data_IF_242362976263
#
_entry.id   IF_242362976263
#
_cell.length_a   1.000
_cell.length_b   1.000
_cell.length_c   1.000
_cell.angle_alpha   90.00
_cell.angle_beta   90.00
_cell.angle_gamma   90.00
#
_symmetry.space_group_name_H-M   'P 1'
#
loop_
_entity.id
_entity.type
_entity.pdbx_description
1 polymer ?
#
# COMPACT_ATOMS: atom_id res chain seq x y z
N UNK A 1 42.82 -13.46 29.68
CA UNK A 1 42.91 -11.67 30.18
C UNK A 1 42.84 -11.30 28.50
N UNK A 2 41.47 -10.55 28.19
CA UNK A 2 41.23 -9.84 26.48
C UNK A 2 41.63 -8.70 26.83
N UNK A 3 42.35 -7.54 25.73
CA UNK A 3 42.62 -6.08 25.33
C UNK A 3 41.06 -5.92 25.14
N UNK A 4 40.44 -4.95 25.83
CA UNK A 4 38.75 -4.39 24.81
C UNK A 4 39.63 -2.68 24.73
N UNK A 5 38.46 -2.36 23.69
CA UNK A 5 38.82 -1.17 23.42
C UNK A 5 37.08 -0.49 22.71
N UNK A 6 36.64 0.63 23.36
CA UNK A 6 35.73 1.17 23.48
C UNK A 6 35.80 2.07 22.25
N UNK A 7 34.61 1.81 21.29
CA UNK A 7 34.31 2.88 20.21
C UNK A 7 34.22 4.47 20.50
N UNK A 8 35.05 5.43 20.16
CA UNK A 8 34.87 6.81 20.86
C UNK A 8 35.86 6.94 21.99
N UNK A 9 36.31 6.12 22.73
CA UNK A 9 37.22 5.74 24.12
C UNK A 9 38.94 6.15 23.63
N UNK A 10 39.32 7.20 24.44
CA UNK A 10 40.72 6.97 24.01
C UNK A 10 41.22 6.06 24.21
N UNK A 11 41.46 5.08 25.48
CA UNK A 11 41.97 4.09 26.34
C UNK A 11 41.71 2.77 26.07
N UNK A 12 42.22 1.91 26.00
CA UNK A 12 42.21 0.17 25.74
C UNK A 12 42.43 -0.46 27.38
N UNK A 13 41.73 -1.00 27.60
CA UNK A 13 41.49 -1.62 29.01
C UNK A 13 41.59 -3.29 28.86
N UNK A 14 41.91 -3.81 29.85
CA UNK A 14 41.99 -5.32 30.15
C UNK A 14 40.48 -5.87 30.80
N UNK A 15 40.20 -7.34 30.09
CA UNK A 15 39.12 -7.98 30.97
C UNK A 15 40.18 -9.00 31.44
N UNK A 16 39.90 -9.61 32.49
CA UNK A 16 39.52 -10.74 33.33
C UNK A 16 38.83 -11.48 33.37
N UNK A 17 38.72 -12.71 32.51
CA UNK A 17 37.25 -13.71 32.22
C UNK A 17 37.84 -15.06 32.20
N UNK A 18 36.97 -16.06 32.42
CA UNK A 18 37.12 -17.09 32.27
C UNK A 18 36.65 -17.61 31.14
N UNK A 19 37.66 -18.22 30.40
CA UNK A 19 37.68 -19.24 28.88
C UNK A 19 36.28 -19.91 28.85
N UNK A 20 36.07 -20.27 29.83
CA UNK A 20 34.33 -21.39 29.88
C UNK A 20 33.61 -20.14 30.08
N UNK A 21 33.58 -18.73 29.90
CA UNK A 21 32.65 -18.14 30.61
C UNK A 21 31.50 -17.81 28.71
N UNK A 22 30.31 -17.69 28.40
CA UNK A 22 29.88 -17.25 27.12
C UNK A 22 30.31 -15.82 26.49
N UNK A 23 29.74 -15.67 25.39
CA UNK A 23 29.92 -14.14 25.00
C UNK A 23 28.85 -13.42 25.72
N UNK A 24 27.62 -13.77 25.69
CA UNK A 24 26.86 -13.01 26.76
C UNK A 24 27.48 -12.53 27.88
N UNK A 25 28.37 -12.99 28.75
CA UNK A 25 28.78 -12.98 29.97
C UNK A 25 30.08 -12.16 29.51
N UNK A 26 30.71 -12.34 28.41
CA UNK A 26 31.51 -10.83 28.68
C UNK A 26 31.01 -9.72 27.88
N UNK A 27 29.45 -10.00 27.58
CA UNK A 27 29.21 -8.18 27.31
C UNK A 27 28.60 -8.18 28.82
N UNK A 28 28.22 -8.78 30.14
CA UNK A 28 27.87 -8.14 31.22
C UNK A 28 29.38 -7.52 31.94
N UNK A 29 30.24 -8.15 31.65
CA UNK A 29 31.68 -8.24 32.21
C UNK A 29 32.08 -6.98 31.91
N UNK A 30 31.81 -6.40 30.57
CA UNK A 30 32.52 -5.44 29.78
C UNK A 30 31.50 -4.43 30.25
N UNK A 31 30.04 -4.33 30.43
CA UNK A 31 29.18 -3.25 30.95
C UNK A 31 29.70 -2.83 32.59
N UNK A 32 29.41 -3.91 32.96
CA UNK A 32 30.10 -3.76 34.49
C UNK A 32 31.46 -2.71 35.23
N UNK A 33 32.24 -3.69 34.00
CA UNK A 33 33.53 -2.75 34.04
C UNK A 33 33.72 -1.35 33.58
N UNK A 34 33.01 -1.14 33.13
CA UNK A 34 33.16 0.66 31.97
C UNK A 34 31.00 0.76 32.58
N UNK A 35 30.79 0.75 33.72
CA UNK A 35 29.43 0.77 34.12
C UNK A 35 29.12 2.57 34.11
N UNK A 36 30.13 3.30 34.25
CA UNK A 36 29.90 4.82 33.24
C UNK A 36 29.67 5.29 32.67
N UNK A 37 29.85 4.76 31.21
CA UNK A 37 30.03 4.38 29.80
C UNK A 37 28.57 3.75 29.26
N UNK A 38 28.46 3.00 30.27
CA UNK A 38 27.34 2.07 29.37
C UNK A 38 25.85 2.39 30.41
N UNK A 39 26.00 3.05 31.24
CA UNK A 39 24.94 3.59 32.53
C UNK A 39 23.34 2.89 31.80
N UNK A 40 23.18 3.50 30.76
CA UNK A 40 21.76 3.49 29.98
C UNK A 40 21.51 2.57 29.16
N UNK A 41 22.72 1.68 28.97
CA UNK A 41 22.31 0.43 28.34
C UNK A 41 22.55 -0.79 28.30
N UNK A 42 21.66 -1.66 28.15
CA UNK A 42 21.74 -2.77 28.09
C UNK A 42 22.73 -3.68 27.38
N UNK A 43 23.44 -4.83 28.22
CA UNK A 43 24.76 -5.27 28.39
C UNK A 43 24.51 -6.63 26.36
N UNK A 44 23.39 -6.61 26.52
CA UNK A 44 22.79 -6.88 24.79
C UNK A 44 22.67 -6.48 23.76
N UNK A 45 22.72 -5.08 24.40
CA UNK A 45 23.02 -3.90 23.02
C UNK A 45 24.30 -3.75 22.69
N UNK A 46 25.49 -4.32 23.30
CA UNK A 46 26.34 -3.75 23.01
C UNK A 46 27.17 -4.83 21.98
N UNK A 47 27.72 -4.06 20.55
CA UNK A 47 28.13 -5.52 19.66
C UNK A 47 29.60 -5.11 19.75
N UNK A 48 30.01 -6.73 19.84
CA UNK A 48 31.64 -7.45 20.08
C UNK A 48 31.88 -7.87 18.57
N UNK A 49 32.82 -6.90 18.52
CA UNK A 49 33.97 -7.36 17.22
C UNK A 49 34.98 -8.11 17.46
N UNK A 50 35.48 -9.43 17.14
CA UNK A 50 36.48 -10.05 17.50
C UNK A 50 37.90 -9.53 16.42
N UNK A 51 38.76 -9.57 16.82
CA UNK A 51 39.99 -8.54 16.02
C UNK A 51 41.32 -8.80 16.60
N UNK A 52 42.61 -8.80 16.37
CA UNK A 52 43.68 -9.22 16.83
C UNK A 52 44.85 -8.14 16.22
N UNK A 53 45.14 -6.81 16.89
CA UNK A 53 45.67 -5.56 16.28
C UNK A 53 46.25 -4.84 17.42
N UNK A 54 47.64 -4.64 17.26
CA UNK A 54 48.36 -3.83 18.06
C UNK A 54 47.31 -3.05 18.55
N UNK A 55 48.25 -2.56 20.14
CA UNK A 55 47.77 -1.24 20.85
C UNK A 55 47.69 0.14 20.18
N UNK A 56 49.13 0.42 19.38
CA UNK A 56 49.27 1.58 18.64
C UNK A 56 47.97 1.72 17.65
N UNK A 57 47.38 1.17 17.29
CA UNK A 57 46.26 0.84 16.29
C UNK A 57 45.24 1.11 16.78
N UNK A 58 45.07 1.71 18.10
CA UNK A 58 43.93 1.92 18.84
C UNK A 58 43.02 3.00 18.48
N UNK A 59 44.07 4.29 17.69
CA UNK A 59 43.58 5.54 17.36
C UNK A 59 43.01 5.71 16.05
N UNK A 60 43.56 4.54 15.10
CA UNK A 60 42.86 4.49 13.60
C UNK A 60 41.11 3.87 13.91
N UNK A 61 40.36 3.55 15.33
CA UNK A 61 39.33 3.03 15.44
C UNK A 61 38.27 4.34 15.69
N UNK A 62 37.82 4.89 15.09
CA UNK A 62 36.20 5.89 15.30
C UNK A 62 34.83 5.36 15.06
N UNK A 63 33.95 6.21 14.94
CA UNK A 63 32.75 5.87 14.78
C UNK A 63 32.26 5.51 13.73
N UNK A 64 33.20 5.85 13.02
CA UNK A 64 33.08 5.88 11.37
C UNK A 64 33.49 4.68 10.30
N UNK A 65 34.30 4.04 11.23
CA UNK A 65 35.34 2.95 10.77
C UNK A 65 34.38 1.40 10.44
N UNK A 66 34.58 1.37 9.10
CA UNK A 66 33.50 -0.03 8.88
C UNK A 66 35.04 -1.03 9.45
N UNK A 67 34.64 -1.39 10.35
CA UNK A 67 35.84 -2.12 11.91
C UNK A 67 36.06 -3.35 10.90
N UNK A 68 34.83 -4.11 10.22
CA UNK A 68 34.58 -5.28 9.68
C UNK A 68 35.91 -5.26 8.52
N UNK A 69 35.38 -4.54 7.38
CA UNK A 69 36.74 -4.44 6.25
C UNK A 69 37.81 -3.67 6.59
N UNK A 70 38.11 -3.16 7.28
CA UNK A 70 38.99 -2.39 7.67
C UNK A 70 39.99 -3.29 8.67
N UNK A 71 40.00 -4.08 9.61
CA UNK A 71 40.79 -4.73 10.65
C UNK A 71 40.39 -6.62 9.93
N UNK A 72 39.38 -6.73 9.04
CA UNK A 72 39.47 -8.19 8.68
C UNK A 72 38.27 -8.60 10.63
N UNK A 73 37.64 -7.86 10.71
CA UNK A 73 36.66 -8.39 12.40
C UNK A 73 35.75 -9.25 11.85
N UNK A 74 35.74 -10.03 13.09
CA UNK A 74 34.18 -10.81 13.00
C UNK A 74 33.36 -10.82 14.22
N UNK A 75 32.35 -10.33 13.75
CA UNK A 75 31.19 -9.99 14.34
C UNK A 75 30.85 -11.62 15.49
N UNK A 76 30.84 -11.17 16.87
CA UNK A 76 30.58 -12.32 18.28
C UNK A 76 28.94 -12.22 18.39
N UNK A 77 28.17 -12.44 17.43
CA UNK A 77 26.94 -12.63 17.14
C UNK A 77 26.05 -13.72 17.93
N UNK A 78 26.82 -14.56 17.88
CA UNK A 78 26.19 -16.12 18.78
C UNK A 78 26.75 -15.90 20.30
N UNK A 79 25.49 -15.76 21.56
CA UNK A 79 25.89 -15.39 22.75
C UNK A 79 26.28 -16.64 23.36
N UNK A 80 25.94 -17.88 23.00
CA UNK A 80 26.27 -19.00 23.81
C UNK A 80 27.27 -19.63 23.91
N UNK A 81 28.19 -19.40 22.32
CA UNK A 81 29.77 -19.37 22.04
C UNK A 81 30.61 -18.91 23.41
N UNK A 82 32.13 -19.97 23.55
CA UNK A 82 32.89 -19.69 24.64
C UNK A 82 33.39 -18.73 24.56
N UNK A 83 34.22 -17.95 25.16
CA UNK A 83 35.44 -17.28 24.94
C UNK A 83 36.71 -18.36 24.43
N UNK A 84 36.63 -19.36 24.89
CA UNK A 84 37.53 -20.47 24.09
C UNK A 84 37.79 -20.76 22.60
N UNK A 85 36.60 -20.62 22.15
CA UNK A 85 35.96 -20.70 20.97
C UNK A 85 36.22 -19.68 20.06
N UNK A 86 36.23 -18.25 20.43
CA UNK A 86 36.73 -17.19 19.60
C UNK A 86 38.30 -16.62 19.80
N UNK A 87 39.11 -17.01 21.11
CA UNK A 87 40.05 -16.52 21.23
C UNK A 87 41.21 -17.61 21.81
N UNK A 88 40.87 -18.81 21.59
CA UNK A 88 41.91 -19.87 22.12
C UNK A 88 42.61 -19.51 23.22
N UNK A 89 43.43 -20.18 23.33
CA UNK A 89 43.95 -20.39 24.69
C UNK A 89 45.31 -19.54 25.13
N UNK A 90 45.34 -18.62 24.52
CA UNK A 90 46.75 -17.44 24.42
C UNK A 90 46.50 -16.18 23.30
N UNK A 91 45.86 -15.36 24.01
CA UNK A 91 45.41 -14.13 23.13
C UNK A 91 46.96 -13.27 23.04
N UNK A 92 47.25 -13.12 21.94
CA UNK A 92 48.12 -12.16 21.65
C UNK A 92 48.63 -11.15 22.72
N UNK A 93 49.55 -10.95 23.71
CA UNK A 93 50.41 -10.14 24.12
C UNK A 93 49.91 -8.84 24.01
N UNK A 94 49.52 -7.86 23.72
CA UNK A 94 49.52 -6.30 23.72
C UNK A 94 48.62 -5.67 22.86
N UNK A 95 47.84 -7.02 22.77
CA UNK A 95 46.46 -6.43 21.36
C UNK A 95 45.51 -6.13 21.71
N UNK A 96 45.11 -5.50 21.02
CA UNK A 96 43.23 -5.15 20.91
C UNK A 96 42.61 -6.60 20.48
N UNK A 97 41.91 -7.23 21.31
CA UNK A 97 41.27 -8.95 20.76
C UNK A 97 39.47 -7.94 20.80
N UNK A 98 39.09 -7.31 21.07
CA UNK A 98 38.05 -7.10 21.17
C UNK A 98 37.15 -5.37 21.13
N UNK A 99 36.71 -5.04 20.02
CA UNK A 99 36.70 -3.91 19.99
C UNK A 99 34.81 -3.78 20.36
N UNK A 100 34.71 -2.93 21.36
CA UNK A 100 33.40 -3.14 22.02
C UNK A 100 32.52 -1.63 21.16
N UNK A 101 31.52 -1.66 20.74
CA UNK A 101 31.32 -0.75 19.46
C UNK A 101 29.75 -0.73 20.49
N UNK A 102 29.16 0.37 21.08
CA UNK A 102 27.87 0.71 21.73
C UNK A 102 27.66 1.27 20.52
N UNK A 103 25.87 0.69 20.29
CA UNK A 103 25.01 1.34 19.43
C UNK A 103 25.78 2.91 19.51
N UNK A 104 25.25 3.55 18.19
CA UNK A 104 25.95 5.25 18.00
C UNK A 104 25.24 5.62 18.86
N UNK A 105 26.15 6.82 19.86
CA UNK A 105 25.14 7.59 20.37
C UNK A 105 23.50 8.13 20.22
N UNK A 106 22.28 8.36 20.07
CA UNK A 106 21.41 8.54 19.75
C UNK A 106 21.74 9.97 18.79
N UNK A 107 22.18 9.96 18.37
CA UNK A 107 22.66 11.16 17.26
C UNK A 107 23.35 9.91 15.52
N UNK A 108 22.91 8.87 15.49
CA UNK A 108 23.03 8.37 13.90
C UNK A 108 22.12 7.13 13.25
N UNK A 109 21.15 7.09 13.86
CA UNK A 109 19.71 7.39 13.20
C UNK A 109 18.93 8.44 13.27
N UNK A 110 18.82 8.88 14.09
CA UNK A 110 18.02 10.39 14.38
C UNK A 110 18.74 11.51 13.20
N UNK A 111 19.60 11.71 12.82
CA UNK A 111 20.40 12.72 11.95
C UNK A 111 19.65 12.29 10.46
N UNK A 112 19.79 11.19 10.11
CA UNK A 112 19.56 10.77 8.70
C UNK A 112 17.73 11.22 8.77
N UNK A 113 17.55 10.10 9.87
CA UNK A 113 15.85 10.16 9.72
C UNK A 113 15.56 12.08 9.59
N UNK A 114 16.07 12.62 10.58
CA UNK A 114 15.70 13.90 10.80
C UNK A 114 16.23 14.75 9.33
N UNK A 115 17.07 14.84 8.76
CA UNK A 115 17.47 15.24 7.45
C UNK A 115 16.75 15.12 6.39
N UNK A 116 16.35 13.10 6.32
CA UNK A 116 15.23 12.81 5.59
C UNK A 116 13.66 13.48 5.89
N UNK A 117 13.53 13.72 7.24
CA UNK A 117 12.30 14.22 7.48
C UNK A 117 12.25 15.75 7.16
N UNK A 118 13.28 16.36 7.52
CA UNK A 118 13.45 17.97 6.45
C UNK A 118 13.12 17.95 5.40
N UNK A 119 14.33 17.23 4.78
CA UNK A 119 14.03 17.04 3.15
C UNK A 119 12.44 17.03 2.81
N UNK A 120 11.90 16.02 3.01
CA UNK A 120 10.65 15.57 3.22
C UNK A 120 9.64 16.56 3.43
N UNK A 121 9.36 17.36 4.58
CA UNK A 121 8.74 18.05 4.50
C UNK A 121 8.88 19.39 3.95
N UNK A 122 10.12 19.59 3.12
CA UNK A 122 10.12 20.99 2.27
C UNK A 122 9.80 20.41 1.54
N UNK A 123 9.68 19.66 0.17
CA UNK A 123 8.95 18.88 -0.49
C UNK A 123 7.39 18.36 -0.38
N UNK A 124 7.48 18.30 1.24
CA UNK A 124 6.07 17.94 1.40
C UNK A 124 4.62 19.62 0.65
N UNK A 125 5.57 20.83 1.33
CA UNK A 125 5.46 21.54 1.95
C UNK A 125 5.44 22.21 0.49
N UNK A 126 6.17 22.26 -0.59
CA UNK A 126 6.57 22.78 -1.95
C UNK A 126 5.58 21.78 -2.85
N UNK A 127 5.07 20.74 -2.43
CA UNK A 127 3.98 19.74 -3.52
C UNK A 127 2.22 20.19 -3.44
N UNK A 128 2.20 20.37 -1.68
CA UNK A 128 1.28 21.32 -0.92
C UNK A 128 1.28 22.33 -0.49
N UNK A 129 1.06 23.55 -1.11
CA UNK A 129 1.37 24.85 -0.85
C UNK A 129 -0.13 24.81 0.44
N UNK A 130 -0.71 24.36 -0.02
CA UNK A 130 -2.36 24.46 0.80
C UNK A 130 -2.29 24.12 2.60
N UNK A 131 -1.48 23.61 2.70
CA UNK A 131 -1.53 22.26 4.03
C UNK A 131 -0.60 23.30 4.64
N UNK A 132 -1.28 23.39 6.22
CA UNK A 132 -0.49 24.09 7.60
C UNK A 132 0.58 23.63 7.82
N UNK A 133 1.88 24.38 7.61
CA UNK A 133 3.46 23.24 8.09
C UNK A 133 3.31 23.50 9.90
N UNK A 134 2.08 23.61 10.35
CA UNK A 134 2.18 23.18 11.35
C UNK A 134 1.68 21.90 11.87
N UNK A 135 1.10 21.27 11.08
CA UNK A 135 -0.04 20.06 10.91
C UNK A 135 0.43 19.03 10.17
N UNK A 136 1.77 19.51 9.25
CA UNK A 136 2.17 18.33 8.00
C UNK A 136 3.30 17.34 8.85
N UNK A 137 3.51 17.94 10.22
CA UNK A 137 4.64 16.41 11.13
C UNK A 137 3.86 14.83 10.93
N UNK A 138 2.93 14.35 10.96
CA UNK A 138 2.37 13.23 10.83
C UNK A 138 2.79 12.80 9.68
N UNK A 139 2.06 13.42 8.56
CA UNK A 139 2.34 12.81 7.14
C UNK A 139 4.02 12.52 6.77
N UNK A 140 4.65 13.62 7.43
CA UNK A 140 5.88 13.75 6.99
C UNK A 140 6.73 12.24 8.16
N UNK A 141 6.40 12.29 9.43
CA UNK A 141 7.00 11.22 10.05
C UNK A 141 7.03 9.75 9.00
N UNK A 142 5.64 10.17 8.86
CA UNK A 142 5.21 8.18 8.16
C UNK A 142 5.71 8.32 6.79
N UNK A 143 5.82 9.00 5.88
CA UNK A 143 6.45 9.54 5.14
C UNK A 143 7.84 9.45 4.49
N UNK A 144 8.10 9.56 5.48
CA UNK A 144 10.09 9.86 5.50
C UNK A 144 10.35 8.52 5.76
N UNK A 145 9.57 7.46 6.27
CA UNK A 145 9.89 6.31 6.69
C UNK A 145 9.82 4.90 5.37
N UNK A 146 9.23 6.04 4.52
CA UNK A 146 9.17 4.98 3.19
C UNK A 146 9.61 5.81 1.64
N UNK A 147 10.67 6.71 1.94
CA UNK A 147 10.80 7.68 1.37
C UNK A 147 12.05 7.25 0.22
N UNK A 148 12.83 6.45 0.60
CA UNK A 148 13.90 5.92 0.45
C UNK A 148 13.86 4.39 -0.01
N UNK A 149 12.37 3.75 -0.18
CA UNK A 149 12.21 2.43 -0.66
C UNK A 149 11.93 2.65 -2.02
N UNK A 150 13.02 2.10 -2.89
CA UNK A 150 12.84 1.99 -4.32
C UNK A 150 12.07 0.99 -4.60
N UNK A 151 11.80 1.08 -5.96
CA UNK A 151 10.64 0.07 -6.72
C UNK A 151 11.63 -0.51 -7.27
N UNK A 152 12.21 -1.91 -7.14
CA UNK A 152 13.18 -2.60 -7.78
C UNK A 152 12.82 -2.90 -9.08
N UNK A 153 13.82 -2.31 -9.85
CA UNK A 153 13.51 -2.20 -11.54
C UNK A 153 14.54 -3.93 -11.59
N UNK A 154 13.45 -5.10 -11.90
CA UNK A 154 13.95 -5.75 -12.33
C UNK A 154 14.43 -5.73 -13.51
N UNK A 155 16.08 -5.95 -13.88
CA UNK A 155 16.21 -5.81 -15.25
C UNK A 155 15.67 -7.15 -15.74
N UNK A 156 15.19 -7.19 -17.13
CA UNK A 156 14.76 -8.39 -17.77
C UNK A 156 14.99 -9.96 -17.12
N UNK A 157 14.00 -10.08 -17.17
CA UNK A 157 13.24 -11.04 -17.09
C UNK A 157 11.74 -11.42 -17.52
N UNK A 158 10.96 -10.81 -17.74
CA UNK A 158 9.55 -10.88 -18.19
C UNK A 158 9.96 -11.02 -19.98
N UNK A 159 10.22 -11.49 -20.37
CA UNK A 159 10.25 -11.49 -22.02
C UNK A 159 9.17 -12.52 -22.42
N UNK A 160 8.19 -12.87 -21.95
CA UNK A 160 6.76 -13.78 -22.44
C UNK A 160 5.53 -13.49 -21.90
N UNK A 161 5.32 -12.48 -21.03
CA UNK A 161 4.27 -12.21 -20.91
C UNK A 161 3.44 -10.49 -21.30
N UNK A 162 4.72 -9.61 -21.53
CA UNK A 162 4.48 -8.35 -21.95
C UNK A 162 3.46 -8.53 -23.38
N UNK A 163 3.47 -9.20 -24.30
CA UNK A 163 3.12 -9.68 -25.61
C UNK A 163 1.47 -9.13 -25.45
N UNK A 164 0.73 -9.96 -24.04
CA UNK A 164 -0.88 -10.26 -23.98
C UNK A 164 -0.95 -9.00 -22.52
N UNK A 165 -0.03 -7.98 -22.50
CA UNK A 165 -0.26 -7.30 -21.30
C UNK A 165 -1.25 -5.91 -21.72
N UNK A 166 -2.11 -5.93 -21.50
CA UNK A 166 -3.35 -4.62 -22.07
C UNK A 166 -2.61 -3.32 -22.13
N UNK A 167 -1.85 -3.10 -21.00
CA UNK A 167 -1.18 -2.07 -20.75
C UNK A 167 0.14 -1.56 -21.89
N UNK A 168 0.82 -2.78 -21.76
CA UNK A 168 1.97 -2.47 -23.21
C UNK A 168 1.69 -1.94 -24.59
N UNK A 169 0.17 -2.24 -24.80
CA UNK A 169 0.16 -1.71 -26.22
C UNK A 169 -0.60 -0.89 -26.31
N UNK A 170 -0.42 0.39 -25.70
CA UNK A 170 -0.98 1.50 -25.49
C UNK A 170 -0.26 2.72 -26.29
N UNK A 171 0.30 2.55 -27.77
CA UNK A 171 -0.04 3.81 -28.01
C UNK A 171 -0.55 4.20 -29.57
N UNK A 172 -1.92 3.88 -29.11
CA UNK A 172 -2.97 4.17 -29.79
C UNK A 172 -4.09 4.38 -29.51
N UNK A 173 -5.31 5.50 -29.41
CA UNK A 173 -6.43 6.13 -28.91
C UNK A 173 -7.24 5.08 -27.96
N UNK A 174 -8.16 5.51 -27.08
CA UNK A 174 -9.19 4.78 -25.85
C UNK A 174 -10.44 4.10 -26.93
N UNK A 175 -10.84 3.31 -26.35
CA UNK A 175 -12.45 3.29 -26.64
C UNK A 175 -13.03 2.34 -24.83
N UNK A 176 -13.91 2.77 -25.21
CA UNK A 176 -15.02 2.32 -23.67
C UNK A 176 -15.07 0.84 -23.60
N UNK A 177 -14.27 0.20 -24.31
CA UNK A 177 -14.71 -1.77 -24.39
C UNK A 177 -13.54 -2.16 -24.94
N UNK A 178 -12.57 -1.40 -24.82
CA UNK A 178 -11.03 -2.12 -24.57
C UNK A 178 -10.65 -0.94 -23.61
N UNK A 179 -10.79 -1.59 -22.46
CA UNK A 179 -9.52 -0.35 -21.59
C UNK A 179 -8.20 -0.34 -21.93
N UNK A 180 -7.57 0.56 -22.57
CA UNK A 180 -6.46 0.84 -21.77
C UNK A 180 -6.16 2.41 -22.06
N UNK A 181 -5.33 3.58 -21.53
CA UNK A 181 -5.40 5.11 -21.68
C UNK A 181 -3.52 5.19 -22.25
N UNK A 182 -2.54 5.79 -21.95
CA UNK A 182 -2.74 7.57 -22.37
C UNK A 182 -2.72 8.14 -23.55
N UNK A 183 -2.48 9.42 -23.65
CA UNK A 183 -1.79 10.65 -24.07
C UNK A 183 -2.33 10.88 -25.61
N UNK A 184 -2.99 12.23 -26.23
CA UNK A 184 -2.81 13.54 -25.82
C UNK A 184 -4.19 13.96 -25.67
N UNK A 185 -4.56 14.70 -24.86
CA UNK A 185 -5.88 15.87 -25.09
C UNK A 185 -4.91 17.31 -24.61
N UNK A 186 -5.07 18.32 -25.64
CA UNK A 186 -5.10 19.70 -25.75
C UNK A 186 -6.19 20.16 -24.89
N UNK A 187 -5.87 21.26 -24.10
CA UNK A 187 -6.95 22.07 -23.43
C UNK A 187 -8.02 22.35 -24.73
N UNK A 188 -8.55 22.71 -25.79
CA UNK A 188 -9.25 22.87 -26.72
C UNK A 188 -10.46 21.02 -27.04
N UNK A 189 -9.80 20.20 -26.81
CA UNK A 189 -9.92 18.08 -27.08
C UNK A 189 -10.74 18.22 -25.44
N UNK A 190 -10.94 18.53 -23.81
CA UNK A 190 -11.41 18.49 -23.20
C UNK A 190 -12.89 18.72 -23.21
N UNK A 191 -13.62 19.68 -24.19
CA UNK A 191 -14.81 19.78 -24.15
C UNK A 191 -15.68 19.34 -25.15
N UNK A 192 -14.95 17.81 -25.56
CA UNK A 192 -16.29 17.02 -26.52
C UNK A 192 -16.14 15.38 -26.06
N UNK A 193 -15.53 15.18 -25.21
CA UNK A 193 -15.90 13.54 -24.70
C UNK A 193 -16.42 13.75 -23.74
N UNK A 194 -17.76 13.56 -23.85
CA UNK A 194 -18.86 12.93 -23.13
C UNK A 194 -18.26 11.47 -22.34
N UNK A 195 -17.70 11.50 -21.38
CA UNK A 195 -17.94 9.76 -21.01
C UNK A 195 -19.28 9.30 -20.71
N UNK A 196 -20.01 9.14 -21.64
CA UNK A 196 -21.31 8.37 -21.65
C UNK A 196 -21.42 7.48 -21.01
N UNK A 197 -21.54 7.34 -19.20
CA UNK A 197 -22.73 6.33 -18.81
C UNK A 197 -23.74 7.03 -19.26
N UNK A 198 -24.83 5.75 -19.71
CA UNK A 198 -26.52 6.21 -20.22
C UNK A 198 -27.12 6.99 -19.09
N UNK A 199 -27.46 7.97 -19.25
CA UNK A 199 -28.32 8.87 -18.11
C UNK A 199 -29.54 8.20 -17.43
N UNK A 200 -29.03 8.43 -16.48
CA UNK A 200 -30.24 7.40 -15.19
C UNK A 200 -31.43 8.60 -15.47
N UNK A 201 -32.38 8.33 -16.14
CA UNK A 201 -33.88 8.48 -16.69
C UNK A 201 -34.54 8.54 -15.36
N UNK A 202 -34.94 9.10 -14.59
CA UNK A 202 -35.75 8.94 -13.47
C UNK A 202 -37.20 9.02 -13.72
N UNK A 203 -38.06 8.82 -12.80
CA UNK A 203 -39.14 8.21 -13.41
C UNK A 203 -40.11 9.31 -13.69
N UNK A 204 -39.20 10.71 -13.75
CA UNK A 204 -40.34 11.96 -14.16
C UNK A 204 -39.34 12.34 -15.44
N UNK A 205 -39.10 11.22 -16.00
CA UNK A 205 -38.40 10.91 -17.52
C UNK A 205 -36.89 12.23 -17.37
N UNK A 206 -36.19 13.09 -16.17
CA UNK A 206 -35.39 13.66 -16.34
C UNK A 206 -33.99 12.71 -16.56
N UNK A 207 -33.32 12.99 -17.46
CA UNK A 207 -31.55 12.32 -17.93
C UNK A 207 -31.01 13.09 -16.74
N UNK A 208 -30.28 12.22 -16.01
CA UNK A 208 -29.37 12.71 -14.82
C UNK A 208 -27.92 11.88 -14.53
N UNK A 209 -26.70 12.54 -14.75
CA UNK A 209 -25.32 11.43 -14.68
C UNK A 209 -25.32 12.03 -13.15
N UNK A 210 -25.11 11.05 -12.16
CA UNK A 210 -24.81 11.07 -10.96
C UNK A 210 -23.08 11.07 -10.72
N UNK A 211 -22.55 10.99 -12.18
CA UNK A 211 -21.10 11.23 -12.20
C UNK A 211 -20.82 13.12 -12.58
N UNK A 212 -21.76 13.54 -12.78
CA UNK A 212 -21.25 14.87 -13.68
C UNK A 212 -22.46 16.00 -12.60
N UNK A 213 -23.14 15.72 -12.26
CA UNK A 213 -24.41 17.11 -12.06
C UNK A 213 -24.63 17.06 -10.26
N UNK A 214 -23.97 16.44 -9.51
CA UNK A 214 -24.00 17.18 -8.31
C UNK A 214 -22.98 17.29 -7.26
N UNK A 215 -22.77 18.29 -6.65
CA UNK A 215 -21.89 18.88 -5.54
C UNK A 215 -22.04 18.15 -3.81
N UNK A 216 -22.90 16.89 -4.31
CA UNK A 216 -23.67 16.18 -3.06
C UNK A 216 -23.79 14.63 -3.18
N UNK A 217 -22.43 14.29 -3.73
CA UNK A 217 -22.32 12.94 -3.31
C UNK A 217 -23.11 12.61 -1.97
N UNK A 218 -23.34 11.39 -1.57
CA UNK A 218 -24.00 10.85 0.01
C UNK A 218 -22.63 10.26 0.26
N UNK A 219 -22.60 10.22 1.94
CA UNK A 219 -21.22 10.73 2.07
C UNK A 219 -20.62 9.23 2.25
N UNK A 220 -20.67 8.42 1.78
CA UNK A 220 -20.33 6.95 2.79
C UNK A 220 -20.14 5.73 1.56
N UNK A 221 -20.99 5.48 1.13
CA UNK A 221 -20.86 4.12 0.19
C UNK A 221 -22.09 4.17 -1.37
N UNK A 222 -20.82 4.02 -2.55
CA UNK A 222 -21.67 3.89 -3.77
C UNK A 222 -21.41 2.40 -4.19
N UNK A 223 -22.50 1.56 -4.61
CA UNK A 223 -22.30 0.21 -4.89
C UNK A 223 -22.59 0.07 -6.86
N UNK A 224 -21.46 -0.03 -7.30
CA UNK A 224 -21.86 -0.68 -9.03
C UNK A 224 -22.23 -1.94 -9.07
N UNK A 225 -23.48 -1.91 -9.52
CA UNK A 225 -24.11 -3.39 -9.84
C UNK A 225 -24.33 -4.02 -11.24
N UNK A 226 -24.50 -5.32 -11.27
CA UNK A 226 -24.66 -5.55 -12.79
C UNK A 226 -24.11 -6.87 -12.99
N UNK A 227 -24.27 -7.64 -14.08
CA UNK A 227 -23.94 -8.72 -14.75
C UNK A 227 -22.74 -8.97 -15.01
N UNK A 228 -22.11 -10.07 -14.86
CA UNK A 228 -20.21 -9.81 -15.58
C UNK A 228 -20.60 -9.49 -16.95
N UNK A 229 -19.54 -8.11 -16.99
CA UNK A 229 -18.90 -7.51 -18.41
C UNK A 229 -20.26 -6.30 -18.63
N UNK A 230 -20.84 -5.81 -17.52
CA UNK A 230 -21.59 -5.19 -17.26
C UNK A 230 -20.77 -3.70 -17.64
N UNK A 231 -19.43 -4.16 -17.38
CA UNK A 231 -18.73 -2.40 -17.91
C UNK A 231 -18.28 -1.47 -15.96
N UNK A 232 -18.50 -2.56 -14.90
CA UNK A 232 -18.15 -1.63 -13.64
C UNK A 232 -16.85 -1.45 -13.57
N UNK A 233 -16.03 -2.28 -13.99
CA UNK A 233 -14.27 -1.88 -13.73
C UNK A 233 -14.18 -0.80 -14.82
N UNK A 234 -14.49 -0.63 -16.04
CA UNK A 234 -14.55 0.53 -17.12
C UNK A 234 -14.83 1.58 -16.25
N UNK A 235 -15.89 1.57 -15.54
CA UNK A 235 -16.84 2.77 -15.18
C UNK A 235 -15.85 3.68 -13.52
N UNK A 236 -15.60 2.38 -12.95
CA UNK A 236 -14.06 2.33 -11.92
C UNK A 236 -13.18 3.21 -12.54
N UNK A 237 -12.26 2.76 -13.25
CA UNK A 237 -11.72 3.43 -14.14
C UNK A 237 -12.09 5.13 -14.60
N UNK A 238 -13.31 4.96 -15.30
CA UNK A 238 -13.45 6.58 -15.33
C UNK A 238 -13.75 7.24 -14.45
N UNK A 239 -14.13 6.82 -13.30
CA UNK A 239 -14.14 7.96 -12.13
C UNK A 239 -12.43 7.73 -11.34
N UNK A 240 -11.84 6.85 -11.98
CA UNK A 240 -10.40 7.23 -10.77
C UNK A 240 -9.38 7.77 -11.75
N UNK A 241 -9.65 7.97 -12.92
CA UNK A 241 -9.00 9.08 -14.02
C UNK A 241 -9.66 10.68 -14.15
N UNK A 242 -10.44 10.56 -13.09
CA UNK A 242 -11.01 12.04 -12.84
C UNK A 242 -11.24 12.88 -11.31
N UNK A 243 -10.83 11.55 -10.34
CA UNK A 243 -10.50 11.86 -9.14
C UNK A 243 -9.54 11.18 -8.50
N UNK A 244 -8.40 11.52 -7.35
CA UNK A 244 -7.82 10.84 -6.52
C UNK A 244 -8.70 9.67 -5.66
N UNK A 245 -8.36 8.55 -6.21
CA UNK A 245 -8.95 7.22 -5.75
C UNK A 245 -7.90 6.33 -5.51
N UNK A 246 -7.98 5.20 -4.35
CA UNK A 246 -7.27 4.00 -4.42
C UNK A 246 -7.86 2.63 -4.84
N UNK A 247 -7.85 2.54 -5.91
CA UNK A 247 -8.65 1.26 -6.88
C UNK A 247 -7.64 0.08 -6.17
N UNK A 248 -8.77 -1.30 -6.02
CA UNK A 248 -8.41 -2.10 -5.27
C UNK A 248 -8.74 -3.53 -6.32
N UNK A 249 -8.72 -4.81 -6.63
CA UNK A 249 -8.98 -5.51 -7.24
C UNK A 249 -8.67 -6.80 -5.95
N UNK A 250 -9.74 -7.41 -5.17
CA UNK A 250 -10.14 -8.23 -4.67
C UNK A 250 -10.03 -9.54 -5.14
N UNK A 251 -9.90 -10.01 -6.35
CA UNK A 251 -10.16 -11.27 -7.39
C UNK A 251 -8.65 -12.35 -6.45
N UNK A 252 -9.15 -13.55 -6.84
CA UNK A 252 -8.76 -14.73 -6.14
C UNK A 252 -7.41 -15.15 -6.88
N UNK A 253 -6.74 -14.80 -7.51
CA UNK A 253 -5.52 -15.33 -8.73
C UNK A 253 -5.03 -13.61 -9.23
N UNK A 254 -3.95 -13.96 -9.08
CA UNK A 254 -3.25 -12.69 -9.71
C UNK A 254 -4.06 -11.94 -10.70
N UNK A 255 -4.77 -10.29 -10.62
CA UNK A 255 -5.77 -10.13 -10.98
C UNK A 255 -5.28 -9.44 -12.52
N UNK A 256 -6.14 -9.55 -13.22
CA UNK A 256 -6.49 -9.02 -14.64
C UNK A 256 -5.37 -7.72 -14.57
N UNK A 257 -5.02 -7.03 -13.85
CA UNK A 257 -4.31 -5.74 -13.25
C UNK A 257 -3.26 -6.09 -12.35
N UNK A 258 -2.03 -5.19 -12.16
CA UNK A 258 -1.18 -5.61 -11.31
C UNK A 258 -1.27 -5.54 -9.58
N UNK A 259 -2.74 -4.41 -9.68
CA UNK A 259 -2.89 -3.78 -8.12
C UNK A 259 -4.37 -4.95 -7.36
N UNK A 260 -3.82 -5.67 -6.94
CA UNK A 260 -4.71 -6.87 -6.36
C UNK A 260 -4.11 -7.19 -4.88
N UNK A 261 -5.30 -7.32 -3.99
CA UNK A 261 -5.28 -7.82 -2.43
C UNK A 261 -4.72 -9.10 -2.32
N UNK A 262 -4.28 -9.61 -3.34
CA UNK A 262 -4.15 -11.66 -3.22
C UNK A 262 -2.85 -11.75 -1.94
N UNK A 263 -2.08 -11.51 -1.61
CA UNK A 263 -1.51 -11.79 -0.26
C UNK A 263 -2.28 -11.92 0.96
N UNK A 264 -3.13 -10.50 1.46
CA UNK A 264 -3.68 -10.00 2.25
C UNK A 264 -5.11 -11.25 2.31
N UNK A 265 -5.62 -11.19 1.24
CA UNK A 265 -6.77 -12.26 1.42
C UNK A 265 -6.39 -13.67 1.70
N UNK A 266 -5.21 -14.19 1.23
CA UNK A 266 -4.82 -15.69 1.16
C UNK A 266 -4.42 -15.70 2.75
N UNK A 267 -3.14 -14.52 3.35
CA UNK A 267 -3.49 -14.29 4.82
C UNK A 267 -4.69 -14.92 5.54
N UNK A 268 -5.82 -13.58 5.82
CA UNK A 268 -7.13 -13.95 5.92
C UNK A 268 -7.83 -15.25 5.80
N UNK A 269 -7.35 -16.26 4.37
CA UNK A 269 -8.51 -17.00 4.72
C UNK A 269 -7.52 -17.94 4.92
N UNK A 270 -6.25 -18.57 5.43
CA UNK A 270 -5.50 -19.33 5.73
C UNK A 270 -5.69 -19.17 7.54
N UNK A 271 -6.11 -18.20 8.19
CA UNK A 271 -6.35 -18.12 9.36
C UNK A 271 -7.93 -16.84 9.52
N UNK A 272 -9.07 -17.51 9.08
CA UNK A 272 -10.13 -16.52 8.96
C UNK A 272 -10.39 -16.51 10.92
N UNK A 273 -11.02 -15.11 11.16
CA UNK A 273 -11.91 -14.85 12.25
C UNK A 273 -13.35 -16.19 12.99
N UNK A 274 -12.28 -16.54 13.91
CA UNK A 274 -13.55 -17.23 14.27
C UNK A 274 -14.51 -16.74 15.80
N UNK A 275 -15.92 -17.12 15.62
CA UNK A 275 -17.18 -16.24 15.99
C UNK A 275 -16.63 -17.15 17.43
N UNK A 276 -16.60 -16.00 18.77
CA UNK A 276 -16.53 -16.71 19.85
C UNK A 276 -15.47 -15.32 20.81
N UNK A 277 -14.92 -15.73 21.36
CA UNK A 277 -14.22 -15.07 22.86
C UNK A 277 -12.90 -14.08 22.43
N UNK A 278 -12.38 -14.69 21.73
CA UNK A 278 -11.39 -13.99 20.46
C UNK A 278 -11.83 -13.25 19.44
N UNK A 279 -12.88 -13.50 19.06
CA UNK A 279 -13.35 -12.75 17.45
C UNK A 279 -13.04 -10.95 17.08
N UNK A 280 -13.17 -10.12 18.46
CA UNK A 280 -12.95 -9.15 18.28
C UNK A 280 -11.50 -8.81 17.92
N UNK A 281 -10.20 -9.05 18.75
CA UNK A 281 -9.24 -9.37 18.61
C UNK A 281 -8.52 -9.13 17.13
N UNK A 282 -9.31 -11.13 16.10
CA UNK A 282 -8.93 -11.38 15.22
C UNK A 282 -10.16 -10.70 14.20
N UNK A 283 -10.66 -9.81 14.30
CA UNK A 283 -11.22 -9.14 13.66
C UNK A 283 -10.29 -7.36 13.12
N UNK A 284 -10.23 -7.29 14.54
CA UNK A 284 -9.13 -5.77 14.31
C UNK A 284 -7.75 -5.93 13.79
N UNK A 285 -7.28 -7.52 13.69
CA UNK A 285 -6.06 -8.40 12.71
C UNK A 285 -6.61 -7.95 11.45
N UNK A 286 -7.51 -8.14 11.28
CA UNK A 286 -7.98 -8.15 9.61
C UNK A 286 -7.75 -6.87 9.19
N UNK A 287 -8.91 -6.26 9.89
CA UNK A 287 -8.93 -4.93 9.13
C UNK A 287 -7.81 -3.81 9.48
N UNK A 288 -6.69 -4.01 10.42
CA UNK A 288 -5.36 -3.56 10.50
C UNK A 288 -4.66 -3.86 8.89
N UNK A 289 -4.62 -5.37 8.84
CA UNK A 289 -4.09 -5.69 7.42
C UNK A 289 -4.32 -5.31 6.02
N UNK A 290 -5.99 -5.08 5.77
CA UNK A 290 -6.34 -4.12 4.77
C UNK A 290 -5.87 -2.93 4.84
N UNK A 291 -6.35 -2.15 6.16
CA UNK A 291 -6.07 -0.67 5.81
C UNK A 291 -4.65 -0.58 5.85
N UNK A 292 -3.78 -1.08 6.23
CA UNK A 292 -2.18 -1.05 5.92
C UNK A 292 -2.01 -1.04 4.64
N UNK A 293 -2.95 -1.97 3.72
CA UNK A 293 -2.30 -2.10 2.46
C UNK A 293 -2.78 -0.72 1.35
N UNK A 294 -4.32 -0.38 2.16
CA UNK A 294 -4.71 0.75 1.53
C UNK A 294 -4.01 1.79 2.03
N UNK A 295 -3.20 2.05 2.99
CA UNK A 295 -2.61 3.21 3.65
C UNK A 295 -0.99 3.30 2.68
N UNK A 296 -0.40 2.16 2.60
CA UNK A 296 0.46 1.91 1.86
C UNK A 296 0.40 2.43 0.12
N UNK A 297 -0.70 2.18 -0.49
CA UNK A 297 -1.12 2.80 -1.19
C UNK A 297 -1.56 4.50 -1.68
N UNK A 298 -2.22 4.56 -0.63
CA UNK A 298 -2.05 6.43 -0.13
C UNK A 298 -1.19 6.77 -0.14
N UNK A 299 -0.04 6.47 0.71
CA UNK A 299 1.42 6.91 1.20
C UNK A 299 2.42 7.01 -0.11
N UNK A 300 2.31 6.13 -1.20
CA UNK A 300 2.77 6.18 -2.32
C UNK A 300 2.54 6.95 -3.06
N UNK A 301 1.20 7.49 -3.84
CA UNK A 301 0.43 8.55 -4.08
C UNK A 301 1.17 9.51 -3.87
N UNK A 302 1.13 10.10 -2.22
CA UNK A 302 1.63 11.19 -1.65
C UNK A 302 3.29 11.15 -2.60
N UNK A 303 3.59 10.39 -2.52
CA UNK A 303 5.06 10.38 -2.60
C UNK A 303 5.76 10.71 -4.04
N UNK A 304 4.78 9.74 -4.73
CA UNK A 304 4.66 10.47 -5.76
C UNK A 304 4.78 11.39 -6.67
N UNK A 305 3.32 12.22 -6.18
CA UNK A 305 2.78 13.68 -6.18
C UNK A 305 4.14 14.63 -5.93
N UNK A 306 4.49 14.48 -4.54
CA UNK A 306 5.97 15.11 -3.78
C UNK A 306 7.17 14.84 -4.99
N UNK A 307 7.51 13.22 -5.72
CA UNK A 307 8.63 13.82 -6.38
C UNK A 307 8.23 13.79 -7.33
N UNK A 308 6.88 14.48 -8.22
CA UNK A 308 6.59 15.09 -9.01
C UNK A 308 6.72 13.88 -10.18
N UNK A 309 6.74 12.48 -9.96
CA UNK A 309 6.64 11.23 -10.76
C UNK A 309 4.70 10.97 -11.51
N UNK A 310 4.13 12.16 -10.51
CA UNK A 310 2.98 12.50 -11.52
C UNK A 310 2.31 13.19 -11.25
N UNK A 311 1.13 13.80 -11.37
CA UNK A 311 0.54 15.08 -11.61
C UNK A 311 -1.22 15.26 -11.52
N UNK A 312 -1.57 13.82 -12.09
CA UNK A 312 -2.84 13.80 -12.59
C UNK A 312 -3.49 12.23 -11.65
N UNK A 313 -4.64 12.45 -11.15
CA UNK A 313 -5.48 11.40 -11.13
C UNK A 313 -5.49 9.83 -12.16
N UNK A 314 -5.86 10.53 -13.39
CA UNK A 314 -5.39 9.27 -14.63
C UNK A 314 -4.04 9.15 -14.23
N UNK A 315 -2.89 9.55 -14.03
CA UNK A 315 -1.51 8.62 -14.41
C UNK A 315 -1.50 8.08 -13.19
N UNK A 316 -1.49 8.83 -12.20
CA UNK A 316 -1.69 7.47 -10.75
C UNK A 316 -2.81 6.06 -10.87
N UNK A 317 -3.41 6.20 -11.88
CA UNK A 317 -4.28 5.16 -12.64
C UNK A 317 -3.32 3.82 -12.97
N UNK A 318 -2.59 4.90 -14.04
CA UNK A 318 -1.81 3.98 -14.44
C UNK A 318 -0.60 3.34 -13.82
N UNK A 319 -0.02 3.93 -12.94
CA UNK A 319 0.69 3.71 -11.93
C UNK A 319 0.34 2.60 -11.13
N UNK A 320 -0.66 2.52 -10.37
CA UNK A 320 -1.37 1.93 -9.45
C UNK A 320 -1.99 0.61 -10.25
N UNK A 321 -1.80 0.55 -11.30
CA UNK A 321 -2.48 -0.62 -11.92
C UNK A 321 -1.35 -1.78 -12.73
N UNK A 322 0.33 -0.84 -12.65
CA UNK A 322 1.42 -1.81 -12.90
C UNK A 322 2.31 -1.86 -11.76
N UNK A 323 2.49 -1.19 -10.37
CA UNK A 323 2.85 -1.61 -9.51
C UNK A 323 3.26 -2.61 -9.00
N UNK A 324 4.57 -3.20 -8.47
CA UNK A 324 4.96 -4.73 -8.10
C UNK A 324 4.02 -4.88 -6.75
N UNK A 325 3.53 -6.11 -6.90
CA UNK A 325 2.98 -5.94 -5.81
C UNK A 325 4.14 -6.04 -3.81
N UNK A 326 5.53 -6.98 -4.68
CA UNK A 326 6.75 -6.84 -3.90
C UNK A 326 7.20 -5.48 -3.08
N UNK A 327 6.89 -4.10 -3.82
CA UNK A 327 7.23 -2.93 -3.88
C UNK A 327 5.87 -2.33 -2.28
N UNK A 328 4.71 -2.29 -2.81
CA UNK A 328 3.69 -2.64 -1.34
C UNK A 328 3.90 -3.38 -0.78
N UNK A 329 4.64 -5.03 -0.65
CA UNK A 329 4.99 -5.31 0.47
C UNK A 329 5.79 -4.88 1.04
N UNK A 330 6.98 -4.13 0.82
CA UNK A 330 8.10 -3.76 1.14
C UNK A 330 7.57 -2.39 2.21
N UNK A 331 6.74 -1.50 1.69
CA UNK A 331 6.08 -0.48 2.48
C UNK A 331 5.15 -0.56 3.28
N UNK A 332 4.50 -1.87 3.20
CA UNK A 332 3.38 -2.55 4.41
C UNK A 332 4.36 -2.68 5.67
N UNK A 333 5.52 -3.64 5.62
CA UNK A 333 6.24 -4.34 5.99
C UNK A 333 7.34 -3.27 7.27
N UNK A 334 7.74 -1.36 6.57
CA UNK A 334 7.79 -0.55 7.32
C UNK A 334 6.96 -0.32 8.40
N UNK A 335 6.06 0.05 7.74
CA UNK A 335 4.41 0.24 8.46
C UNK A 335 3.55 -0.34 9.72
N UNK A 336 4.06 -1.85 9.48
CA UNK A 336 3.19 -3.13 10.40
C UNK A 336 3.49 -2.45 11.95
N UNK A 337 4.64 -1.76 12.25
CA UNK A 337 4.99 -1.58 13.98
C UNK A 337 4.74 0.37 13.98
N UNK A 338 4.02 1.12 13.00
CA UNK A 338 3.76 2.28 12.95
C UNK A 338 2.00 3.15 13.71
N UNK A 339 1.70 3.68 14.22
CA UNK A 339 0.68 4.30 14.43
C UNK A 339 0.00 5.08 13.21
N UNK A 340 -0.38 3.78 12.33
CA UNK A 340 -0.71 4.34 11.02
C UNK A 340 -2.59 5.00 11.52
N UNK A 341 -3.07 5.17 12.87
CA UNK A 341 -4.71 5.23 12.44
C UNK A 341 -5.00 6.55 11.83
N UNK A 342 -4.18 8.04 11.94
CA UNK A 342 -4.50 9.19 11.59
C UNK A 342 -4.24 9.43 9.74
N UNK A 343 -3.51 8.65 9.31
CA UNK A 343 -2.79 8.60 7.91
C UNK A 343 -4.18 8.81 7.17
N UNK A 344 -5.05 8.04 6.99
CA UNK A 344 -6.10 8.82 5.92
C UNK A 344 -6.55 10.02 6.13
N UNK A 345 -6.14 10.51 7.34
CA UNK A 345 -6.92 11.75 7.58
C UNK A 345 -5.46 13.14 6.59
N UNK A 346 -4.32 12.64 7.37
CA UNK A 346 -3.51 13.00 6.18
C UNK A 346 -3.15 13.10 4.90
N UNK A 347 -3.56 12.25 4.56
CA UNK A 347 -3.57 11.47 2.82
C UNK A 347 -4.54 12.47 2.71
N UNK A 348 -5.85 12.66 3.01
CA UNK A 348 -7.03 13.92 3.12
C UNK A 348 -6.70 15.01 2.54
N UNK A 349 -6.15 15.26 3.53
CA UNK A 349 -5.30 16.70 3.86
C UNK A 349 -4.40 17.40 2.67
N UNK A 350 -3.65 16.51 2.30
CA UNK A 350 -2.28 16.73 1.32
C UNK A 350 -3.31 16.83 0.37
N UNK A 351 -4.21 15.97 0.08
CA UNK A 351 -5.36 15.47 -1.71
C UNK A 351 -5.83 16.71 -1.63
N UNK A 352 -6.17 17.83 -0.93
CA UNK A 352 -7.06 18.95 -0.56
C UNK A 352 -8.58 18.10 -1.19
N UNK A 353 -9.17 17.14 -0.55
CA UNK A 353 -10.47 16.48 -0.93
C UNK A 353 -11.05 16.41 0.68
N UNK A 354 -12.67 16.44 0.41
CA UNK A 354 -13.69 16.05 1.32
C UNK A 354 -13.09 14.49 2.47
N UNK A 355 -12.91 13.17 0.83
CA UNK A 355 -13.07 12.13 1.45
C UNK A 355 -12.22 11.64 0.39
N UNK A 356 -11.33 10.76 0.62
CA UNK A 356 -10.27 9.97 -0.27
C UNK A 356 -11.44 8.58 -0.91
N UNK A 357 -11.50 8.29 -2.21
CA UNK A 357 -12.15 7.38 -2.45
C UNK A 357 -11.71 6.53 -2.65
N UNK A 358 -12.50 4.94 -2.46
CA UNK A 358 -11.54 3.52 -2.27
C UNK A 358 -12.57 3.10 -3.07
N UNK A 359 -12.02 2.62 -4.21
CA UNK A 359 -12.56 1.35 -5.07
C UNK A 359 -12.25 -0.37 -4.68
N UNK A 360 -13.34 -0.63 -4.60
CA UNK A 360 -13.32 -2.17 -4.07
C UNK A 360 -14.10 -2.77 -5.45
N UNK A 361 -13.10 -3.56 -6.34
CA UNK A 361 -13.30 -3.99 -7.87
C UNK A 361 -13.39 -5.93 -7.26
N UNK A 362 -14.59 -6.07 -7.70
CA UNK A 362 -14.17 -8.18 -7.55
C UNK A 362 -14.92 -8.19 -5.99
N UNK A 363 -15.36 -6.99 -5.80
CA UNK A 363 -15.74 -7.00 -3.37
C UNK A 363 -16.67 -8.27 -3.22
N UNK A 364 -17.70 -8.93 -4.63
CA UNK A 364 -18.15 -9.99 -3.89
C UNK A 364 -17.65 -11.12 -3.30
N UNK A 365 -16.24 -11.14 -3.43
CA UNK A 365 -14.69 -11.61 -3.39
C UNK A 365 -15.32 -12.00 -1.75
N UNK A 366 -15.56 -10.29 -1.12
CA UNK A 366 -14.96 -10.79 0.38
C UNK A 366 -16.67 -11.40 1.03
N UNK A 367 -17.62 -11.56 0.20
CA UNK A 367 -18.69 -12.37 1.07
C UNK A 367 -18.59 -13.62 0.89
N UNK A 368 -17.12 -14.29 0.16
CA UNK A 368 -17.17 -15.93 0.53
C UNK A 368 -16.98 -16.40 1.74
N UNK A 369 -17.05 -17.26 2.02
CA UNK A 369 -17.52 -17.85 3.83
C UNK A 369 -16.24 -18.22 3.81
N UNK A 370 -14.74 -18.34 3.50
CA UNK A 370 -13.58 -18.98 3.18
C UNK A 370 -12.99 -17.55 4.18
N UNK A 371 -13.66 -16.29 4.08
CA UNK A 371 -12.88 -14.99 4.95
C UNK A 371 -13.54 -15.12 6.31
N UNK A 372 -14.25 -16.09 6.68
CA UNK A 372 -14.61 -16.01 7.90
C UNK A 372 -15.72 -15.34 8.89
N UNK A 373 -16.34 -14.83 9.84
CA UNK A 373 -17.39 -14.24 10.46
C UNK A 373 -16.91 -12.96 11.42
N UNK A 374 -17.63 -11.96 10.67
CA UNK A 374 -17.43 -11.08 11.62
C UNK A 374 -18.49 -10.04 12.77
N UNK A 375 -18.24 -9.48 13.46
CA UNK A 375 -19.51 -8.47 14.48
C UNK A 375 -19.81 -7.15 13.37
N UNK A 376 -20.98 -7.02 13.65
CA UNK A 376 -21.31 -5.78 13.18
C UNK A 376 -22.79 -5.53 12.93
N UNK A 377 -23.79 -6.52 13.41
CA UNK A 377 -25.42 -6.28 13.67
C UNK A 377 -25.66 -6.21 15.54
N UNK A 378 -26.30 -5.12 15.30
CA UNK A 378 -27.10 -4.89 16.57
C UNK A 378 -28.33 -6.07 17.31
N UNK A 379 -28.28 -6.97 16.51
CA UNK A 379 -28.99 -8.19 16.35
C UNK A 379 -27.80 -9.00 16.60
N UNK A 380 -28.43 -9.69 18.58
CA UNK A 380 -27.75 -10.86 18.68
C UNK A 380 -28.00 -11.87 17.88
N UNK A 381 -26.83 -12.61 17.25
CA UNK A 381 -26.44 -13.91 16.68
C UNK A 381 -26.66 -13.94 15.09
N UNK A 382 -26.61 -12.43 14.64
CA UNK A 382 -26.96 -12.25 12.84
C UNK A 382 -25.32 -12.05 13.03
N UNK A 383 -24.75 -12.93 11.80
CA UNK A 383 -22.85 -13.09 11.28
C UNK A 383 -22.99 -11.72 10.31
N UNK A 384 -21.69 -10.89 9.97
CA UNK A 384 -21.56 -10.08 9.24
C UNK A 384 -20.75 -11.69 8.25
N UNK A 385 -20.26 -11.09 6.52
CA UNK A 385 -19.32 -10.95 6.14
C UNK A 385 -17.84 -10.31 6.01
N UNK A 386 -17.03 -10.42 5.45
CA UNK A 386 -15.97 -9.54 5.71
C UNK A 386 -16.45 -8.48 5.05
N UNK A 387 -16.67 -8.13 3.65
CA UNK A 387 -17.23 -7.30 2.54
C UNK A 387 -18.00 -6.06 3.76
N UNK A 388 -19.44 -6.82 4.77
CA UNK A 388 -19.98 -5.64 5.56
C UNK A 388 -19.16 -5.15 6.79
N UNK A 389 -18.72 -6.23 7.24
CA UNK A 389 -17.60 -5.29 8.63
C UNK A 389 -16.58 -4.69 7.87
N UNK A 390 -15.53 -4.49 6.69
CA UNK A 390 -14.67 -4.20 6.13
C UNK A 390 -15.14 -2.27 5.74
N UNK A 391 -16.29 -2.29 5.71
CA UNK A 391 -17.28 -1.37 4.87
C UNK A 391 -17.76 -0.55 5.86
N UNK A 392 -17.96 -1.22 6.66
CA UNK A 392 -18.37 -0.70 8.46
C UNK A 392 -17.47 0.23 9.04
N UNK A 393 -16.33 -0.55 9.02
CA UNK A 393 -15.14 0.17 9.73
C UNK A 393 -14.46 0.88 8.99
N UNK A 394 -14.70 1.18 7.75
CA UNK A 394 -14.17 2.25 6.77
C UNK A 394 -15.09 3.34 6.81
N UNK A 395 -16.22 3.21 6.75
CA UNK A 395 -17.19 4.49 7.00
C UNK A 395 -17.08 5.23 8.57
N UNK A 396 -15.94 5.22 9.48
CA UNK A 396 -15.35 6.18 10.57
C UNK A 396 -13.99 6.96 10.17
N UNK A 397 -13.80 6.20 8.74
CA UNK A 397 -12.21 6.78 8.12
C UNK A 397 -13.11 8.30 7.15
N UNK A 398 -12.00 9.16 6.57
CA UNK A 398 -12.05 9.99 5.55
C UNK A 398 -12.12 9.27 4.32
N UNK A 399 -13.15 8.39 4.32
CA UNK A 399 -13.31 7.88 2.58
C UNK A 399 -14.66 7.71 2.25
N UNK A 400 -14.59 7.56 1.24
CA UNK A 400 -16.22 7.11 0.14
C UNK A 400 -15.76 5.88 -0.25
N UNK A 401 -16.71 4.65 -0.17
CA UNK A 401 -16.33 3.54 -0.63
C UNK A 401 -17.26 3.53 -2.02
N UNK A 402 -16.59 2.92 -3.50
CA UNK A 402 -17.13 2.51 -4.44
C UNK A 402 -16.89 0.99 -4.17
N UNK A 403 -17.87 0.50 -4.21
CA UNK A 403 -18.35 -1.24 -4.59
C UNK A 403 -18.46 -1.81 -5.57
N UNK A 404 -17.48 -1.94 -6.46
CA UNK A 404 -17.93 -2.80 -8.04
C UNK A 404 -17.75 -4.14 -7.18
N UNK A 405 -18.68 -5.40 -7.68
CA UNK A 405 -18.78 -6.34 -7.71
C UNK A 405 -19.66 -7.36 -8.84
N UNK A 406 -19.49 -8.50 -9.46
CA UNK A 406 -20.42 -9.09 -10.14
C UNK A 406 -21.34 -10.14 -9.19
N UNK A 407 -22.58 -10.26 -9.07
CA UNK A 407 -23.78 -10.55 -8.57
C UNK A 407 -23.55 -9.88 -7.44
N UNK A 408 -23.27 -9.18 -6.63
CA UNK A 408 -23.81 -8.04 -5.95
C UNK A 408 -24.95 -7.68 -5.52
N UNK A 409 -26.21 -8.40 -6.27
CA UNK A 409 -27.62 -8.89 -6.32
C UNK A 409 -27.99 -10.38 -6.73
N UNK A 410 -28.74 -10.40 -5.24
CA UNK A 410 -29.39 -11.72 -5.09
C UNK A 410 -29.22 -13.28 -5.46
N UNK A 411 -27.72 -13.54 -5.92
CA UNK A 411 -27.72 -15.24 -6.64
C UNK A 411 -27.62 -15.93 -5.66
N UNK A 412 -27.64 -15.63 -4.30
CA UNK A 412 -27.71 -16.28 -2.90
C UNK A 412 -29.27 -16.09 -2.04
N UNK A 413 -29.75 -15.66 -2.65
CA UNK A 413 -31.25 -15.01 -1.70
C UNK A 413 -30.76 -14.05 -0.76
N UNK A 414 -29.52 -13.62 -0.72
CA UNK A 414 -28.98 -12.54 0.67
C UNK A 414 -29.22 -10.86 -0.19
N UNK A 415 -30.58 -9.99 -0.26
CA UNK A 415 -30.60 -9.00 -0.25
C UNK A 415 -29.62 -8.24 -0.22
N UNK A 416 -29.26 -6.89 -1.57
CA UNK A 416 -28.19 -5.69 -1.17
C UNK A 416 -27.71 -5.75 -0.05
N UNK A 417 -28.92 -5.18 0.89
CA UNK A 417 -28.96 -4.91 2.02
C UNK A 417 -28.50 -5.70 3.15
N UNK A 418 -28.52 -7.17 2.62
CA UNK A 418 -28.02 -8.04 3.59
C UNK A 418 -26.57 -8.35 3.46
N UNK A 419 -26.37 -8.08 2.02
CA UNK A 419 -24.92 -8.13 1.60
C UNK A 419 -23.63 -7.06 1.85
N UNK A 420 -24.66 -5.85 2.48
CA UNK A 420 -24.07 -4.42 2.86
C UNK A 420 -24.43 -4.16 4.19
N UNK A 421 -25.06 -5.19 5.04
CA UNK A 421 -25.78 -4.81 6.05
C UNK A 421 -27.14 -3.30 6.07
N UNK A 422 -27.49 -3.07 7.06
CA UNK A 422 -28.69 -1.85 7.45
C UNK A 422 -27.63 -1.30 8.68
N UNK A 423 -26.79 -0.72 8.44
CA UNK A 423 -25.91 0.40 9.92
C UNK A 423 -27.05 1.72 10.29
N UNK A 424 -26.91 1.58 11.37
CA UNK A 424 -27.98 2.45 11.58
C UNK A 424 -27.44 4.39 11.35
N UNK A 425 -26.65 4.01 10.84
CA UNK A 425 -26.13 5.40 10.85
C UNK A 425 -25.17 6.30 9.68
N UNK A 426 -25.39 5.34 8.57
CA UNK A 426 -25.24 5.73 7.04
C UNK A 426 -25.67 6.10 6.24
N UNK A 427 -25.55 6.93 5.76
CA UNK A 427 -26.68 8.20 4.90
C UNK A 427 -27.50 7.77 3.26
N UNK A 428 -26.26 6.96 2.45
CA UNK A 428 -26.68 6.34 1.72
C UNK A 428 -26.49 5.49 0.84
N UNK A 429 -27.31 4.44 0.49
CA UNK A 429 -26.63 3.46 -0.59
C UNK A 429 -27.01 3.78 -2.27
N UNK A 430 -26.35 4.56 -2.83
CA UNK A 430 -26.87 4.50 -4.08
C UNK A 430 -26.42 3.33 -4.88
N UNK A 431 -27.34 3.11 -5.57
CA UNK A 431 -27.03 1.47 -6.12
C UNK A 431 -27.00 2.07 -8.04
N UNK A 432 -26.01 1.75 -8.36
CA UNK A 432 -26.04 2.38 -9.93
C UNK A 432 -25.84 0.75 -10.85
N UNK A 433 -27.05 0.74 -10.84
CA UNK A 433 -27.09 -0.73 -11.92
C UNK A 433 -26.89 -0.24 -13.48
N UNK A 434 -25.89 -0.23 -13.99
CA UNK A 434 -25.00 -0.71 -15.21
C UNK A 434 -26.17 -0.90 -16.37
N UNK A 435 -26.78 -0.36 -17.04
CA UNK A 435 -27.82 -0.34 -18.17
C UNK A 435 -27.07 -0.85 -18.94
N UNK A 436 -27.84 -2.21 -19.84
CA UNK A 436 -27.28 -2.68 -21.24
C UNK A 436 -27.46 -1.57 -22.05
N UNK A 437 -26.91 -1.73 -22.93
CA UNK A 437 -26.44 -0.94 -24.19
C UNK A 437 -27.66 -0.93 -24.89
N UNK A 438 -28.44 -0.17 -25.43
CA UNK A 438 -29.04 0.26 -26.67
C UNK A 438 -28.46 -0.01 -27.94
N UNK A 439 -29.39 0.28 -28.91
CA UNK A 439 -29.04 0.10 -29.99
C UNK A 439 -27.93 1.75 -30.33
N UNK A 440 -28.52 2.43 -29.90
CA UNK A 440 -28.03 3.90 -30.34
C UNK A 440 -26.36 4.11 -28.93
N UNK A 441 -26.64 2.96 -28.22
CA UNK A 441 -25.26 3.43 -27.19
C UNK A 441 -24.19 2.67 -28.19
N UNK A 442 -24.84 1.84 -28.59
CA UNK A 442 -23.53 1.07 -29.22
C UNK A 442 -23.35 1.87 -30.46
N UNK A 443 -23.96 2.32 -31.49
CA UNK A 443 -23.24 2.57 -32.56
C UNK A 443 -22.80 4.58 -31.93
N UNK A 444 -22.84 5.25 -31.20
CA UNK A 444 -22.08 6.35 -30.51
C UNK A 444 -21.09 5.43 -30.05
N UNK A 445 -20.62 4.65 -29.35
CA UNK A 445 -19.57 4.22 -29.07
C UNK A 445 -19.10 3.65 -30.45
N UNK A 446 -19.52 3.10 -31.17
CA UNK A 446 -18.51 2.66 -32.26
C UNK A 446 -17.81 3.77 -33.23
N UNK A 447 -18.61 4.94 -33.25
CA UNK A 447 -18.30 5.78 -34.29
C UNK A 447 -17.11 6.31 -33.10
N UNK A 448 -17.15 6.94 -31.79
CA UNK A 448 -15.95 7.42 -30.91
C UNK A 448 -14.72 6.61 -31.00
N UNK A 449 -14.98 4.93 -31.67
CA UNK A 449 -13.83 4.42 -31.36
C UNK A 449 -12.87 3.90 -32.75
N UNK A 450 -13.89 3.54 -33.84
CA UNK A 450 -13.66 2.79 -34.80
C UNK A 450 -13.82 3.88 -35.82
N UNK A 451 -12.90 3.94 -36.99
CA UNK A 451 -13.12 4.76 -38.55
C UNK A 451 -14.06 4.22 -38.92
N UNK A 452 -15.30 4.46 -38.86
CA UNK A 452 -16.59 3.44 -39.64
C UNK A 452 -16.65 4.33 -41.08
N UNK A 453 -15.63 5.04 -41.98
CA UNK A 453 -15.51 5.72 -42.92
C UNK A 453 -15.97 4.76 -44.47
N UNK A 454 -15.56 3.84 -44.13
CA UNK A 454 -15.96 2.70 -45.10
C UNK A 454 -17.10 1.96 -44.95
N UNK A 455 -17.61 2.01 -43.88
CA UNK A 455 -18.21 1.05 -43.23
C UNK A 455 -19.99 1.50 -43.42
N UNK A 456 -20.54 0.16 -44.79
CA UNK A 456 -21.81 0.62 -44.88
C UNK A 456 -22.98 1.16 -44.03
N UNK A 457 -23.34 1.70 -44.04
CA UNK A 457 -24.53 2.31 -43.45
C UNK A 457 -25.42 0.78 -42.60
N UNK A 458 -26.20 0.35 -43.60
CA UNK A 458 -26.82 -0.95 -43.33
C UNK A 458 -25.82 -1.96 -42.48
N UNK A 459 -24.42 -1.83 -43.29
CA UNK A 459 -23.40 -3.17 -41.90
C UNK A 459 -23.11 -2.06 -40.77
N UNK A 460 -23.27 -0.82 -40.63
CA UNK A 460 -23.11 -0.13 -39.16
C UNK A 460 -24.61 -0.47 -38.48
N UNK A 461 -26.03 -0.28 -38.71
CA UNK A 461 -27.03 -0.38 -38.44
C UNK A 461 -27.38 -1.82 -37.68
N UNK A 462 -26.71 -2.99 -38.33
CA UNK A 462 -26.34 -4.32 -38.12
C UNK A 462 -25.98 -4.77 -36.69
N UNK A 463 -24.48 -3.83 -36.95
CA UNK A 463 -23.61 -3.87 -35.35
C UNK A 463 -24.02 -3.21 -34.45
N UNK A 464 -25.06 -2.11 -34.43
CA UNK A 464 -25.91 -1.39 -33.83
C UNK A 464 -27.10 -2.75 -32.76
N UNK A 465 -27.47 -3.19 -33.50
CA UNK A 465 -28.60 -4.49 -33.24
C UNK A 465 -27.77 -5.25 -32.48
N UNK A 466 -26.59 -5.96 -33.20
CA UNK A 466 -25.91 -7.74 -33.18
C UNK A 466 -25.48 -7.50 -31.46
N UNK A 467 -24.54 -6.17 -31.40
CA UNK A 467 -23.52 -5.58 -30.43
C UNK A 467 -24.54 -5.21 -28.79
N UNK A 468 -25.46 -4.80 -28.69
CA UNK A 468 -26.29 -4.46 -27.56
C UNK A 468 -26.56 -5.07 -26.82
N UNK A 469 -26.81 -4.64 -25.87
CA UNK A 469 -27.01 -5.65 -24.68
C UNK A 469 -25.69 -5.63 -23.70
N UNK A 470 -24.76 -6.07 -23.26
CA UNK A 470 -23.91 -6.10 -22.49
C UNK A 470 -22.74 -5.22 -22.99
N UNK A 471 -22.37 -4.61 -22.30
CA UNK A 471 -20.85 -3.69 -23.15
C UNK A 471 -19.62 -4.44 -23.07
N UNK A 472 -19.78 -5.83 -22.67
CA UNK A 472 -18.40 -6.66 -22.95
C UNK A 472 -18.82 -7.15 -24.62
N UNK A 473 -20.00 -7.20 -25.01
CA UNK A 473 -20.35 -7.69 -26.30
C UNK A 473 -19.36 -6.81 -27.63
N UNK A 474 -19.27 -5.53 -27.07
CA UNK A 474 -19.42 -4.31 -27.81
C UNK A 474 -17.26 -4.49 -27.74
N UNK A 475 -16.82 -4.95 -26.62
CA UNK A 475 -15.27 -5.04 -26.42
C UNK A 475 -14.79 -6.44 -27.00
N UNK A 476 -15.39 -7.52 -26.99
CA UNK A 476 -15.46 -9.15 -27.80
C UNK A 476 -15.21 -8.65 -29.48
#
# INVERSE_FOLDING_TARGET
MLGCFVVGEDQAFIIEIDRTKTISQLRDTIKAYKENVFKTLDANQLRLWKVNIPLIKAREINAETNIAQKFGAVELKDVFDTIEEHFGTNPTAKNIHVIVQPPPPVTSASSMHNEVKIEVKNKVLKAFSHINPNSVDGIVDVLSLIWNVEEVEEVESYSSSSQNDPCAKLKMKPSFFKINLPGTITKNASQEVDLCLPPHESESGMKYNPFYDDTSYPKDITVLTGVSGGGKTSTAFGISIQHWSIYVDFSTSGGQYGDFMGPELESIRAKPPRYGEYQTSEQIEVFNMLDLAIIARGLLLIKMLVQERISTPKEWLFEQLQIDINYIGAIKDILRNVNYISVFRYIVECLHVKSLILILDEAQVLCRTGYGKYNGSSKSNKKWSLLQAYVEHLTHRPVTCLIAGTYLHMATGIPLVASMGKPQSLHAHIVLKLLFLSHDDVLRNLEAVIDLTDVTPKTRDIFGYFLRGRPRNCAS
#
